data_IF_621358765885
#
_entry.id   IF_621358765885
#
_cell.length_a   1.000
_cell.length_b   1.000
_cell.length_c   1.000
_cell.angle_alpha   90.00
_cell.angle_beta   90.00
_cell.angle_gamma   90.00
#
_symmetry.space_group_name_H-M   'P 1'
#
loop_
_entity.id
_entity.type
_entity.pdbx_description
1 polymer ?
#
# COMPACT_ATOMS: atom_id res chain seq x y z
N UNK A 1 27.44 24.14 -13.12
CA UNK A 1 26.24 23.21 -12.29
C UNK A 1 25.16 22.94 -13.15
N UNK A 2 25.05 22.60 -14.73
CA UNK A 2 24.18 22.07 -15.36
C UNK A 2 24.02 20.71 -15.87
N UNK A 3 25.70 20.21 -15.75
CA UNK A 3 26.13 19.33 -16.04
C UNK A 3 25.50 17.67 -15.30
N UNK A 4 25.63 17.86 -14.03
CA UNK A 4 24.78 16.75 -12.98
C UNK A 4 23.29 16.51 -13.44
N UNK A 5 22.53 17.46 -13.60
CA UNK A 5 21.24 16.82 -13.75
C UNK A 5 20.91 16.22 -15.30
N UNK A 6 21.41 16.65 -15.66
CA UNK A 6 21.63 15.83 -17.37
C UNK A 6 21.90 14.32 -17.34
N UNK A 7 23.15 14.00 -16.56
CA UNK A 7 23.88 13.05 -16.42
C UNK A 7 23.14 12.17 -15.46
N UNK A 8 22.31 12.78 -14.06
CA UNK A 8 21.41 11.97 -13.48
C UNK A 8 19.81 11.30 -14.11
N UNK A 9 19.11 12.24 -15.15
CA UNK A 9 18.26 11.97 -15.88
C UNK A 9 18.71 10.52 -16.81
N UNK A 10 19.97 10.76 -17.56
CA UNK A 10 20.16 9.88 -18.33
C UNK A 10 20.84 8.19 -17.64
N UNK A 11 21.03 8.63 -16.37
CA UNK A 11 21.62 7.66 -15.93
C UNK A 11 20.43 7.11 -15.12
N UNK A 12 19.01 7.39 -15.25
CA UNK A 12 17.43 6.81 -14.71
C UNK A 12 16.75 6.29 -15.90
N UNK A 13 17.34 6.45 -17.09
CA UNK A 13 16.74 5.99 -18.71
C UNK A 13 17.37 4.74 -18.66
N UNK A 14 18.35 4.11 -18.07
CA UNK A 14 19.34 2.93 -18.42
C UNK A 14 19.49 2.24 -17.38
N UNK A 15 18.89 2.04 -16.10
CA UNK A 15 18.56 0.93 -15.33
C UNK A 15 18.29 -0.11 -15.91
N UNK A 16 18.71 -1.43 -15.71
CA UNK A 16 18.12 -2.53 -15.92
C UNK A 16 17.03 -2.83 -15.15
N UNK A 17 16.16 -3.74 -15.38
CA UNK A 17 14.79 -4.48 -14.89
C UNK A 17 15.36 -4.71 -13.27
N UNK A 18 16.31 -5.58 -13.53
CA UNK A 18 16.63 -5.78 -11.96
C UNK A 18 17.13 -5.35 -10.96
N UNK A 19 17.74 -3.65 -11.40
CA UNK A 19 18.22 -2.56 -10.67
C UNK A 19 16.74 -1.82 -10.22
N UNK A 20 16.11 -1.75 -10.94
CA UNK A 20 14.80 -1.20 -10.89
C UNK A 20 14.28 -2.01 -10.14
N UNK A 21 14.12 -3.42 -9.61
CA UNK A 21 13.00 -4.06 -9.02
C UNK A 21 13.87 -3.95 -7.44
N UNK A 22 15.33 -4.18 -7.20
CA UNK A 22 15.77 -3.92 -6.14
C UNK A 22 15.68 -2.59 -5.86
N UNK A 23 15.82 -1.31 -6.34
CA UNK A 23 15.18 -0.16 -5.73
C UNK A 23 13.49 -0.35 -5.54
N UNK A 24 12.97 -0.56 -5.99
CA UNK A 24 11.19 -0.30 -6.00
C UNK A 24 10.37 -1.21 -4.81
N UNK A 25 11.13 -2.57 -4.85
CA UNK A 25 11.27 -3.58 -3.83
C UNK A 25 11.77 -2.47 -2.28
N UNK A 26 12.80 -2.24 -2.41
CA UNK A 26 13.05 -1.67 -1.06
C UNK A 26 12.19 -0.11 -0.35
N UNK A 27 11.85 0.16 -1.67
CA UNK A 27 11.16 1.83 -1.59
C UNK A 27 9.62 0.72 -0.93
N UNK A 28 9.30 -0.14 -1.05
CA UNK A 28 7.96 -0.38 -0.74
C UNK A 28 8.22 -1.02 0.46
N UNK A 29 9.05 -1.55 1.34
CA UNK A 29 9.26 -1.81 2.39
C UNK A 29 8.12 -1.17 3.90
N UNK A 30 8.39 0.24 3.64
CA UNK A 30 7.21 0.79 4.52
C UNK A 30 5.66 0.79 4.39
N UNK A 31 5.31 0.37 3.28
CA UNK A 31 4.52 -0.11 2.80
C UNK A 31 3.79 -1.41 3.90
N UNK A 32 3.36 -0.86 4.48
CA UNK A 32 2.65 -2.15 5.71
C UNK A 32 1.06 -2.77 5.11
N UNK A 33 1.09 -3.59 3.86
CA UNK A 33 0.57 -4.26 3.60
C UNK A 33 0.23 -5.99 4.05
N UNK A 34 1.61 -6.38 4.96
CA UNK A 34 2.04 -7.33 4.97
C UNK A 34 3.59 -7.82 5.97
N UNK A 35 3.44 -8.71 6.25
CA UNK A 35 4.68 -8.90 7.37
C UNK A 35 5.79 -9.78 6.27
N UNK A 36 7.13 -8.44 6.23
CA UNK A 36 7.86 -9.32 5.28
C UNK A 36 9.23 -10.43 6.27
N UNK A 37 9.84 -11.40 6.17
CA UNK A 37 10.50 -11.97 6.80
C UNK A 37 11.66 -11.25 7.57
N UNK A 38 12.13 -10.35 7.04
CA UNK A 38 13.29 -9.67 7.23
C UNK A 38 14.32 -10.02 7.39
N UNK A 39 14.86 -11.21 6.56
CA UNK A 39 15.95 -12.16 6.14
C UNK A 39 16.74 -11.70 5.22
N UNK A 40 17.81 -11.52 5.02
CA UNK A 40 18.28 -11.45 3.46
C UNK A 40 19.77 -12.42 4.09
N UNK A 41 20.23 -13.08 3.26
CA UNK A 41 20.97 -14.20 3.18
C UNK A 41 21.59 -14.31 1.42
N UNK A 42 22.73 -13.84 1.42
CA UNK A 42 23.30 -13.90 0.06
C UNK A 42 23.52 -15.40 -0.23
N UNK A 43 23.92 -16.14 -1.50
CA UNK A 43 24.36 -17.34 -1.39
C UNK A 43 25.84 -17.30 -1.42
N UNK A 44 26.43 -18.39 -1.24
CA UNK A 44 28.02 -18.17 -0.98
C UNK A 44 28.67 -19.07 -2.00
N UNK A 45 28.17 -19.69 -3.17
CA UNK A 45 28.46 -21.03 -4.14
C UNK A 45 28.24 -21.92 -3.13
N UNK A 46 28.07 -22.04 -1.76
CA UNK A 46 29.01 -23.71 -0.80
C UNK A 46 27.37 -24.03 -0.13
N UNK A 47 26.10 -22.97 -0.15
CA UNK A 47 25.07 -23.97 0.48
C UNK A 47 24.22 -23.31 -0.46
N UNK A 48 23.02 -24.24 -0.61
CA UNK A 48 21.80 -24.12 -1.27
C UNK A 48 20.91 -22.80 -0.92
N UNK A 49 20.74 -22.04 -1.83
CA UNK A 49 19.64 -20.95 -2.11
C UNK A 49 19.63 -20.15 -1.33
N UNK A 50 19.06 -18.74 -1.82
CA UNK A 50 19.24 -17.19 -1.40
C UNK A 50 18.22 -17.30 -0.29
N UNK A 51 18.41 -16.16 0.56
CA UNK A 51 17.31 -15.64 1.13
C UNK A 51 17.24 -14.01 0.97
N UNK A 52 16.74 -13.09 -0.84
CA UNK A 52 16.74 -12.03 -0.75
C UNK A 52 15.19 -11.45 0.15
N UNK A 53 15.54 -10.25 0.53
CA UNK A 53 14.45 -9.50 1.45
C UNK A 53 13.37 -9.08 0.97
N UNK A 54 13.74 -8.73 -0.30
CA UNK A 54 13.00 -7.49 -1.12
C UNK A 54 12.00 -8.56 -2.11
N UNK A 55 11.01 -7.93 -2.18
CA UNK A 55 10.24 -8.06 -2.91
C UNK A 55 8.35 -9.17 -2.83
N UNK A 56 8.80 -9.96 -1.93
CA UNK A 56 7.77 -11.06 -1.27
C UNK A 56 7.35 -10.64 -0.32
N UNK A 57 5.76 -10.15 -0.50
CA UNK A 57 5.23 -10.55 0.68
C UNK A 57 3.83 -11.21 1.00
N UNK A 58 3.73 -11.48 2.35
CA UNK A 58 2.61 -12.61 2.54
C UNK A 58 1.37 -11.76 3.06
N UNK A 59 -0.08 -12.47 2.50
CA UNK A 59 -1.25 -12.17 2.52
C UNK A 59 -2.30 -13.80 3.03
N UNK A 60 -3.12 -13.26 4.10
CA UNK A 60 -3.76 -14.56 4.52
C UNK A 60 -5.23 -14.44 3.65
N UNK A 61 -5.48 -15.19 2.78
CA UNK A 61 -6.30 -15.61 2.11
C UNK A 61 -7.79 -16.25 3.45
N UNK A 62 -9.08 -16.10 2.76
CA UNK A 62 -10.34 -16.12 3.52
C UNK A 62 -10.47 -17.23 4.31
N UNK A 63 -9.57 -18.68 3.61
CA UNK A 63 -9.80 -20.05 4.10
C UNK A 63 -8.27 -20.24 4.98
N UNK A 64 -7.48 -18.91 5.41
CA UNK A 64 -6.30 -19.16 6.11
C UNK A 64 -5.05 -19.33 5.68
N UNK A 65 -5.04 -19.81 3.98
CA UNK A 65 -4.09 -20.37 3.50
C UNK A 65 -3.16 -18.87 3.19
N UNK A 66 -1.66 -18.99 3.45
CA UNK A 66 -0.78 -17.48 3.45
C UNK A 66 -0.24 -17.65 1.90
N UNK A 67 -0.62 -16.24 1.17
CA UNK A 67 -0.39 -16.11 0.02
C UNK A 67 0.78 -15.25 -0.29
N UNK A 68 1.54 -15.64 -1.13
CA UNK A 68 2.94 -15.14 -1.67
C UNK A 68 2.55 -13.83 -2.70
N UNK A 69 2.49 -12.48 -2.40
CA UNK A 69 2.52 -11.47 -3.21
C UNK A 69 4.42 -11.05 -3.62
N UNK A 70 4.18 -10.77 -5.23
CA UNK A 70 5.16 -9.53 -5.49
C UNK A 70 4.63 -8.57 -5.13
N UNK A 71 5.62 -7.80 -4.06
CA UNK A 71 5.19 -6.26 -3.55
C UNK A 71 6.45 -5.40 -4.08
N UNK A 72 5.69 -4.25 -4.59
CA UNK A 72 6.59 -3.35 -5.75
C UNK A 72 5.42 -2.20 -5.68
N UNK A 73 6.83 -1.21 -6.00
CA UNK A 73 5.85 0.45 -6.33
C UNK A 73 6.21 0.44 -7.97
N UNK A 74 5.20 1.10 -8.41
CA UNK A 74 5.12 1.09 -10.02
C UNK A 74 6.35 2.15 -9.78
N UNK A 75 6.30 2.87 -9.42
CA UNK A 75 7.54 4.25 -9.12
C UNK A 75 7.90 4.77 -7.77
N UNK A 76 8.58 5.10 -7.52
CA UNK A 76 8.82 5.76 -5.78
C UNK A 76 9.64 7.13 -6.57
N UNK A 77 9.19 7.77 -7.58
CA UNK A 77 9.44 9.20 -7.83
C UNK A 77 7.76 10.00 -7.47
N UNK A 78 7.75 10.70 -6.74
CA UNK A 78 6.54 11.20 -6.43
C UNK A 78 6.53 12.84 -6.27
N UNK A 79 5.80 13.60 -6.51
CA UNK A 79 5.95 15.05 -7.23
C UNK A 79 4.83 15.71 -5.03
N UNK A 80 4.81 14.35 -4.86
CA UNK A 80 4.48 15.04 -3.15
C UNK A 80 5.26 14.95 -1.81
N UNK A 81 5.30 15.88 -1.36
CA UNK A 81 6.40 16.00 -0.12
C UNK A 81 5.72 15.50 1.33
N UNK A 82 5.01 14.33 1.70
CA UNK A 82 4.73 13.87 2.86
C UNK A 82 6.03 13.80 3.48
N UNK A 83 5.83 14.53 4.72
CA UNK A 83 7.14 14.57 6.02
C UNK A 83 7.28 13.22 6.06
N UNK A 84 6.09 12.38 6.68
CA UNK A 84 6.65 10.81 6.87
C UNK A 84 7.14 9.97 6.31
N UNK A 85 7.82 10.20 5.05
CA UNK A 85 7.61 9.00 3.54
C UNK A 85 8.96 9.38 2.99
N UNK A 86 9.45 7.93 2.70
CA UNK A 86 10.81 8.40 2.53
C UNK A 86 11.11 8.58 0.96
N UNK A 87 9.77 8.46 0.01
CA UNK A 87 9.83 9.07 -1.43
C UNK A 87 8.90 10.14 -1.29
N UNK A 88 9.40 10.61 -0.32
CA UNK A 88 8.99 12.39 -0.75
C UNK A 88 9.69 13.02 -2.18
N UNK A 89 8.88 13.83 -2.31
CA UNK A 89 9.96 14.95 -3.46
C UNK A 89 11.28 15.54 -3.24
N UNK A 90 11.80 15.83 -1.94
CA UNK A 90 12.53 16.48 -1.49
C UNK A 90 13.58 15.28 -0.79
N UNK A 91 13.30 13.94 -1.40
CA UNK A 91 14.61 13.05 -0.61
C UNK A 91 15.40 12.66 -1.31
N UNK A 92 16.70 12.39 -0.98
CA UNK A 92 17.62 12.24 -1.90
C UNK A 92 17.68 10.59 -1.62
N UNK A 93 16.95 9.78 -2.24
CA UNK A 93 17.20 7.99 -2.62
C UNK A 93 16.90 8.43 -4.25
N UNK A 94 17.66 6.87 -4.18
CA UNK A 94 18.03 6.59 -6.36
C UNK A 94 16.33 6.12 -6.39
N UNK A 95 15.88 6.89 -7.58
CA UNK A 95 14.82 6.38 -7.76
C UNK A 95 14.91 5.89 -9.06
N UNK A 96 13.30 5.22 -9.38
CA UNK A 96 13.46 4.58 -10.23
C UNK A 96 11.65 4.72 -11.02
N UNK A 97 11.20 4.00 -12.25
CA UNK A 97 10.36 3.74 -12.51
C UNK A 97 9.98 2.94 -13.35
N UNK A 98 8.81 1.99 -13.02
CA UNK A 98 8.84 0.66 -14.42
C UNK A 98 7.73 1.30 -15.39
N UNK A 99 7.90 0.47 -16.38
CA UNK A 99 6.57 0.59 -17.24
C UNK A 99 5.57 -0.24 -16.83
N UNK A 100 4.27 -0.18 -17.33
CA UNK A 100 3.52 -1.36 -17.45
C UNK A 100 3.90 -2.74 -18.18
N UNK A 101 4.28 -2.92 -18.96
CA UNK A 101 5.29 -3.97 -19.86
C UNK A 101 6.30 -4.57 -18.76
N UNK A 102 7.13 -4.01 -18.23
CA UNK A 102 8.10 -4.60 -17.39
C UNK A 102 7.59 -5.12 -15.68
N UNK A 103 6.43 -4.31 -15.05
CA UNK A 103 5.51 -4.52 -13.92
C UNK A 103 4.56 -6.63 -14.61
N UNK A 104 4.61 -6.08 -16.18
CA UNK A 104 3.59 -7.66 -16.56
C UNK A 104 4.33 -8.27 -16.77
N UNK A 105 5.91 -8.29 -17.06
CA UNK A 105 7.08 -9.37 -17.21
C UNK A 105 7.32 -10.07 -16.17
N UNK A 106 8.01 -8.79 -15.13
CA UNK A 106 8.32 -9.36 -13.61
C UNK A 106 7.16 -10.41 -12.77
N UNK A 107 6.11 -9.63 -13.26
CA UNK A 107 4.65 -10.69 -12.61
C UNK A 107 4.67 -11.81 -13.20
N UNK A 108 4.34 -12.05 -14.66
CA UNK A 108 4.58 -13.94 -14.57
C UNK A 108 5.61 -14.35 -14.81
N UNK A 109 6.83 -13.22 -14.73
CA UNK A 109 7.95 -14.78 -14.97
C UNK A 109 8.03 -15.12 -13.27
N UNK A 110 7.85 -14.23 -12.48
CA UNK A 110 7.67 -14.94 -10.78
C UNK A 110 6.43 -15.48 -10.63
N UNK A 111 5.43 -15.65 -11.25
CA UNK A 111 4.23 -16.37 -10.88
C UNK A 111 4.60 -17.60 -12.01
N UNK A 112 4.90 -17.94 -13.01
CA UNK A 112 5.79 -19.22 -13.85
C UNK A 112 6.66 -20.16 -13.11
N UNK A 113 7.46 -19.30 -12.48
CA UNK A 113 8.43 -20.15 -11.29
C UNK A 113 7.60 -20.34 -10.57
N UNK A 114 6.39 -20.37 -9.69
CA UNK A 114 6.12 -20.43 -8.69
C UNK A 114 6.23 -20.03 -6.64
N UNK A 115 7.04 -18.34 -7.73
CA UNK A 115 7.40 -17.54 -6.40
C UNK A 115 6.43 -17.04 -6.00
N UNK A 116 5.19 -16.33 -6.43
CA UNK A 116 4.34 -15.35 -6.18
C UNK A 116 2.90 -16.29 -6.74
N UNK A 117 1.87 -15.50 -5.73
CA UNK A 117 0.69 -16.23 -6.19
C UNK A 117 -0.44 -14.62 -6.62
N UNK A 118 0.36 -14.02 -6.54
CA UNK A 118 0.01 -12.27 -7.06
C UNK A 118 0.55 -11.41 -6.80
N UNK A 119 0.19 -10.39 -6.93
CA UNK A 119 0.84 -8.77 -6.94
C UNK A 119 0.23 -8.02 -6.40
N UNK A 120 1.16 -7.25 -5.22
CA UNK A 120 0.92 -5.81 -4.55
C UNK A 120 1.75 -5.15 -5.70
N UNK A 121 0.44 -3.62 -5.94
CA UNK A 121 1.44 -2.72 -6.68
C UNK A 121 0.23 -1.12 -6.17
N UNK A 122 1.51 -0.36 -5.65
CA UNK A 122 1.46 0.49 -5.02
C UNK A 122 2.45 1.94 -5.76
N UNK A 123 2.04 3.10 -5.52
CA UNK A 123 3.01 4.02 -6.62
C UNK A 123 3.59 4.81 -5.77
N UNK A 124 4.47 6.32 -5.71
CA UNK A 124 4.51 7.11 -5.74
C UNK A 124 3.58 8.03 -6.90
N UNK A 125 3.75 9.43 -6.83
CA UNK A 125 2.68 10.20 -8.04
C UNK A 125 3.64 10.77 -8.67
N UNK A 126 3.88 10.22 -9.81
CA UNK A 126 4.50 10.75 -11.19
C UNK A 126 3.29 12.17 -11.68
N UNK A 127 3.92 13.06 -12.08
CA UNK A 127 2.94 13.83 -12.58
C UNK A 127 1.77 14.67 -12.28
N UNK A 128 0.70 13.74 -12.30
CA UNK A 128 -0.56 13.64 -11.32
C UNK A 128 -0.89 12.48 -10.87
N UNK A 129 -1.88 12.44 -9.98
CA UNK A 129 -2.62 11.70 -9.59
C UNK A 129 -3.22 10.90 -10.48
N UNK A 130 -3.98 11.36 -11.51
CA UNK A 130 -4.78 10.50 -12.86
C UNK A 130 -3.60 9.82 -13.70
N UNK A 131 -2.51 10.40 -13.70
CA UNK A 131 -1.36 9.53 -15.01
C UNK A 131 -1.42 8.80 -13.99
N UNK A 132 -1.06 8.93 -12.67
CA UNK A 132 -0.07 7.37 -12.72
C UNK A 132 -1.41 6.25 -12.06
N UNK A 133 -2.50 6.60 -11.86
CA UNK A 133 -3.89 6.00 -11.84
C UNK A 133 -3.81 5.22 -12.71
N UNK A 134 -3.80 6.12 -14.43
CA UNK A 134 -3.77 5.43 -15.45
C UNK A 134 -2.81 4.25 -15.89
N UNK A 135 -1.85 4.72 -15.57
CA UNK A 135 -0.39 3.54 -15.92
C UNK A 135 -0.82 2.37 -14.74
N UNK A 136 -1.38 2.49 -13.71
CA UNK A 136 -1.40 1.68 -13.25
C UNK A 136 -2.56 0.61 -13.85
N UNK A 137 -3.79 1.33 -14.15
CA UNK A 137 -4.59 1.12 -14.92
C UNK A 137 -4.43 -0.12 -15.83
N UNK A 138 -3.54 0.52 -17.01
CA UNK A 138 -2.95 0.04 -18.13
C UNK A 138 -2.10 -1.43 -17.54
N UNK A 139 -1.26 -1.48 -16.87
CA UNK A 139 -0.85 -2.77 -15.79
C UNK A 139 -1.63 -3.67 -15.72
N UNK A 140 -2.77 -3.30 -14.90
CA UNK A 140 -3.62 -4.24 -14.55
C UNK A 140 -4.85 -5.02 -15.59
N UNK A 141 -4.88 -4.01 -16.71
CA UNK A 141 -5.97 -4.41 -17.66
C UNK A 141 -4.59 -5.07 -18.76
N UNK A 142 -3.43 -4.83 -18.75
CA UNK A 142 -2.52 -5.97 -19.45
C UNK A 142 -2.38 -6.89 -18.67
N UNK A 143 -2.24 -7.15 -17.62
CA UNK A 143 -2.23 -8.44 -16.82
C UNK A 143 -3.46 -9.58 -17.17
N UNK A 144 -4.60 -8.72 -16.49
CA UNK A 144 -6.21 -9.36 -17.05
C UNK A 144 -6.43 -9.93 -18.17
N UNK A 145 -6.18 -9.06 -19.46
CA UNK A 145 -6.34 -9.21 -20.87
C UNK A 145 -5.31 -9.74 -21.91
N UNK A 146 -4.80 -9.41 -21.88
CA UNK A 146 -3.17 -9.76 -22.67
C UNK A 146 -2.35 -11.09 -22.34
N UNK A 147 -1.95 -10.71 -20.80
CA UNK A 147 -1.21 -12.05 -20.24
C UNK A 147 -1.99 -13.16 -19.68
N UNK A 148 -3.38 -13.47 -19.66
CA UNK A 148 -4.43 -13.98 -19.23
C UNK A 148 -4.24 -14.31 -17.27
N UNK A 149 -3.35 -13.36 -16.56
CA UNK A 149 -3.49 -13.40 -15.57
C UNK A 149 -3.97 -13.35 -14.21
N UNK A 150 -4.67 -14.49 -13.69
CA UNK A 150 -5.58 -14.89 -13.02
C UNK A 150 -5.24 -14.72 -11.52
N UNK A 151 -3.87 -14.37 -10.95
CA UNK A 151 -3.47 -14.23 -10.03
C UNK A 151 -4.30 -13.04 -9.10
N UNK A 152 -4.06 -13.18 -8.06
CA UNK A 152 -4.26 -12.46 -6.92
C UNK A 152 -3.62 -10.91 -6.94
N UNK A 153 -4.39 -9.66 -7.47
CA UNK A 153 -4.40 -8.16 -7.56
C UNK A 153 -4.58 -7.44 -6.24
N UNK A 154 -3.83 -7.29 -5.31
CA UNK A 154 -3.88 -5.95 -4.33
C UNK A 154 -3.14 -4.72 -4.88
N UNK A 155 -4.30 -3.87 -5.46
CA UNK A 155 -3.75 -2.24 -6.06
C UNK A 155 -4.00 -1.16 -4.53
N UNK A 156 -2.93 -0.46 -4.62
CA UNK A 156 -3.20 1.22 -3.78
C UNK A 156 -3.68 1.74 -4.74
N UNK A 157 -4.81 2.46 -4.75
CA UNK A 157 -5.75 3.63 -5.25
C UNK A 157 -4.76 5.23 -4.77
N UNK A 158 -4.72 5.53 -6.29
CA UNK A 158 -4.39 7.04 -6.16
C UNK A 158 -5.35 8.20 -5.41
N UNK A 159 -4.74 8.58 -4.06
CA UNK A 159 -5.72 9.65 -3.83
C UNK A 159 -6.12 10.88 -4.26
N UNK A 160 -7.26 11.23 -4.65
CA UNK A 160 -7.78 12.40 -5.50
C UNK A 160 -7.02 11.84 -7.17
N UNK A 161 -7.05 10.80 -7.71
CA UNK A 161 -7.65 10.08 -8.91
C UNK A 161 -9.19 10.19 -9.50
N UNK A 162 -9.25 10.29 -10.92
CA UNK A 162 -10.54 10.20 -11.49
C UNK A 162 -11.11 8.95 -10.88
N UNK A 163 -12.49 9.21 -10.27
CA UNK A 163 -13.00 7.85 -10.15
C UNK A 163 -13.48 6.72 -11.36
N UNK A 164 -13.54 7.16 -12.57
CA UNK A 164 -13.73 6.81 -13.33
C UNK A 164 -12.49 5.62 -13.54
N UNK A 165 -11.32 6.04 -13.22
CA UNK A 165 -9.82 5.11 -13.15
C UNK A 165 -10.18 4.76 -12.16
N UNK A 166 -10.32 4.51 -11.12
CA UNK A 166 -10.72 3.77 -9.57
C UNK A 166 -11.10 3.21 -9.87
N UNK A 167 -12.92 2.87 -10.11
CA UNK A 167 -13.81 2.47 -10.60
C UNK A 167 -13.03 0.67 -11.67
N UNK A 168 -12.80 1.30 -13.19
CA UNK A 168 -11.93 0.65 -14.01
C UNK A 168 -10.99 -0.56 -13.66
N UNK A 169 -10.15 0.41 -12.45
CA UNK A 169 -9.68 -0.55 -11.90
C UNK A 169 -9.69 -1.78 -10.88
N UNK A 170 -10.98 -1.03 -9.93
CA UNK A 170 -11.53 -2.25 -9.20
C UNK A 170 -11.88 -3.50 -10.12
N UNK A 171 -12.78 -3.04 -11.37
CA UNK A 171 -12.86 -4.56 -12.14
C UNK A 171 -11.81 -5.52 -11.81
N UNK A 172 -10.81 -5.09 -12.02
CA UNK A 172 -9.50 -5.80 -12.17
C UNK A 172 -8.85 -6.63 -10.89
N UNK A 173 -8.94 -5.65 -10.24
CA UNK A 173 -8.46 -5.99 -8.49
C UNK A 173 -9.27 -6.70 -8.07
N UNK A 174 -8.06 -8.02 -7.10
CA UNK A 174 -9.03 -8.66 -5.94
C UNK A 174 -9.26 -8.09 -4.94
N UNK A 175 -8.20 -6.76 -4.53
CA UNK A 175 -8.59 -5.83 -3.16
C UNK A 175 -7.95 -4.27 -3.90
N UNK A 176 -8.69 -3.53 -3.10
CA UNK A 176 -8.26 -1.97 -3.26
C UNK A 176 -7.77 -1.51 -2.10
N UNK A 177 -7.31 -0.75 -1.52
CA UNK A 177 -6.20 -0.08 -0.66
C UNK A 177 -6.28 1.75 -1.22
N UNK A 178 -6.91 2.05 0.01
CA UNK A 178 -6.84 3.91 0.06
C UNK A 178 -5.83 3.95 1.09
N UNK A 179 -4.92 4.67 1.79
CA UNK A 179 -4.12 4.91 2.63
C UNK A 179 -4.74 6.44 3.13
N UNK A 180 -5.34 6.33 4.73
CA UNK A 180 -5.70 6.60 5.57
C UNK A 180 -4.19 7.89 5.96
N UNK A 181 -3.36 7.36 6.15
CA UNK A 181 -2.09 7.91 6.62
C UNK A 181 -2.52 8.08 7.98
N UNK A 182 -2.82 8.90 8.79
CA UNK A 182 -2.84 10.19 9.58
C UNK A 182 -4.06 9.88 10.14
N UNK A 183 -4.67 9.77 11.96
CA UNK A 183 -5.41 9.57 12.36
C UNK A 183 -6.51 10.77 12.67
N UNK A 184 -5.96 11.88 12.33
CA UNK A 184 -6.37 13.24 12.32
C UNK A 184 -6.42 14.11 10.91
N UNK A 185 -7.29 14.76 11.07
CA UNK A 185 -7.23 16.33 10.01
C UNK A 185 -6.04 17.40 9.64
N UNK A 186 -6.29 17.16 11.48
CA UNK A 186 -4.93 18.27 11.60
C UNK A 186 -3.63 17.46 11.35
N UNK A 187 -3.44 16.77 11.81
CA UNK A 187 -1.93 15.37 11.37
C UNK A 187 -2.11 15.27 10.01
N UNK A 188 -2.73 14.97 8.79
CA UNK A 188 -2.87 14.77 7.85
C UNK A 188 -1.89 16.58 7.05
N UNK A 189 -2.82 17.59 7.05
CA UNK A 189 -2.53 18.73 7.01
C UNK A 189 -1.00 19.36 7.17
N UNK A 190 -1.10 18.51 8.20
CA UNK A 190 0.85 19.36 8.69
C UNK A 190 1.94 18.54 8.46
N UNK A 191 1.33 17.05 8.08
CA UNK A 191 2.63 16.13 7.58
C UNK A 191 2.70 15.97 6.61
N UNK A 192 0.89 15.64 5.18
CA UNK A 192 1.03 15.95 4.58
C UNK A 192 -0.04 16.87 3.12
N UNK A 193 0.79 17.67 3.33
CA UNK A 193 -0.18 19.09 3.08
C UNK A 193 -0.79 18.45 1.38
N UNK A 194 -0.51 18.08 0.77
CA UNK A 194 -0.98 18.08 -0.27
C UNK A 194 -1.83 16.69 -0.43
N UNK A 195 -2.08 16.58 0.74
CA UNK A 195 -3.57 15.20 0.39
C UNK A 195 -4.54 15.83 1.08
N UNK A 196 -5.82 15.88 1.58
CA UNK A 196 -7.21 15.95 2.41
C UNK A 196 -7.86 14.64 2.81
N UNK A 197 -8.54 14.96 3.84
CA UNK A 197 -9.59 14.12 4.01
C UNK A 197 -10.36 13.97 2.81
N UNK A 198 -10.89 14.74 2.47
CA UNK A 198 -11.94 14.41 1.07
C UNK A 198 -11.32 13.59 0.09
N UNK A 199 -10.08 14.05 -0.25
CA UNK A 199 -9.11 13.60 -1.78
C UNK A 199 -9.36 11.92 -1.17
N UNK A 200 -8.97 11.49 0.18
CA UNK A 200 -9.05 10.02 0.64
C UNK A 200 -10.14 9.37 0.95
N UNK A 201 -11.35 10.01 1.39
CA UNK A 201 -12.20 9.46 2.20
C UNK A 201 -13.50 9.28 0.82
N UNK A 202 -13.41 9.86 -0.25
CA UNK A 202 -14.66 10.18 -1.55
C UNK A 202 -13.97 9.13 -2.34
N UNK A 203 -12.97 8.67 -2.76
CA UNK A 203 -12.58 7.18 -3.45
C UNK A 203 -12.96 6.12 -2.02
N UNK A 204 -12.53 5.91 -1.15
CA UNK A 204 -13.12 5.30 -0.51
C UNK A 204 -14.53 5.01 -0.27
N UNK A 205 -15.27 6.03 -0.01
CA UNK A 205 -16.67 5.32 -0.23
C UNK A 205 -17.36 5.04 -1.87
N UNK A 206 -16.91 5.71 -2.91
CA UNK A 206 -17.00 5.18 -4.10
C UNK A 206 -16.72 3.93 -4.00
N UNK A 207 -15.34 3.04 -3.77
CA UNK A 207 -15.20 1.94 -3.54
C UNK A 207 -16.37 0.80 -2.99
N UNK A 208 -16.49 0.99 -1.22
CA UNK A 208 -17.84 0.99 -0.89
C UNK A 208 -18.73 0.59 -1.85
N UNK A 209 -19.59 2.01 -2.02
CA UNK A 209 -20.26 1.47 -3.46
C UNK A 209 -20.70 0.39 -4.36
N UNK A 210 -19.58 0.95 -4.76
CA UNK A 210 -19.28 -0.04 -5.81
C UNK A 210 -19.00 -1.82 -5.38
N UNK A 211 -18.51 -1.97 -4.43
CA UNK A 211 -18.66 -3.28 -3.70
C UNK A 211 -19.92 -3.51 -3.28
N UNK A 212 -20.86 -2.67 -2.44
CA UNK A 212 -22.55 -3.24 -2.35
C UNK A 212 -23.44 -3.17 -3.70
N UNK A 213 -23.10 -2.18 -4.51
CA UNK A 213 -23.71 -2.32 -6.11
C UNK A 213 -23.49 -3.68 -6.38
N UNK A 214 -22.23 -4.18 -6.89
CA UNK A 214 -21.80 -5.24 -7.42
C UNK A 214 -22.15 -6.36 -6.57
N UNK A 215 -22.26 -6.65 -5.37
CA UNK A 215 -22.99 -7.49 -4.47
C UNK A 215 -24.56 -7.71 -5.26
N UNK A 216 -25.22 -6.77 -4.93
CA UNK A 216 -26.45 -6.61 -5.61
C UNK A 216 -26.53 -7.39 -6.60
N UNK A 217 -25.71 -6.84 -8.03
CA UNK A 217 -25.84 -7.12 -9.25
C UNK A 217 -25.86 -8.51 -9.42
N UNK A 218 -24.53 -8.91 -8.50
CA UNK A 218 -24.38 -10.38 -8.33
C UNK A 218 -25.77 -11.58 -7.79
N UNK A 219 -26.42 -10.97 -7.35
CA UNK A 219 -27.61 -11.76 -6.96
C UNK A 219 -28.28 -11.86 -8.04
N UNK A 220 -28.60 -11.08 -8.85
CA UNK A 220 -29.66 -11.19 -10.20
C UNK A 220 -28.98 -12.30 -10.95
N UNK A 221 -27.65 -10.87 -11.15
CA UNK A 221 -26.47 -11.48 -12.72
C UNK A 221 -25.13 -12.33 -12.38
N UNK A 222 -25.36 -14.15 -11.54
CA UNK A 222 -24.26 -14.98 -11.36
C UNK A 222 -23.19 -14.18 -11.79
N UNK A 223 -23.04 -14.15 -13.34
CA UNK A 223 -21.80 -14.24 -13.93
C UNK A 223 -21.41 -12.73 -14.75
N UNK A 224 -21.71 -12.01 -13.81
CA UNK A 224 -21.03 -10.40 -13.97
C UNK A 224 -19.76 -10.06 -13.42
N UNK A 225 -19.02 -9.13 -14.14
CA UNK A 225 -18.10 -9.07 -13.85
C UNK A 225 -17.99 -9.00 -12.00
N UNK A 226 -16.84 -9.33 -11.65
CA UNK A 226 -16.28 -9.10 -9.91
C UNK A 226 -16.09 -7.75 -9.20
N UNK A 227 -16.42 -6.76 -8.52
CA UNK A 227 -15.64 -5.68 -8.22
C UNK A 227 -15.23 -5.70 -6.92
N UNK A 228 -13.71 -5.54 -7.36
CA UNK A 228 -12.98 -5.52 -5.58
C UNK A 228 -13.56 -6.66 -4.74
N UNK A 229 -13.56 -7.65 -4.94
CA UNK A 229 -14.33 -9.40 -4.28
C UNK A 229 -13.80 -9.56 -3.53
N UNK A 230 -12.12 -9.07 -2.80
CA UNK A 230 -11.91 -9.58 -1.39
C UNK A 230 -12.28 -8.10 -0.60
N UNK A 231 -12.30 -7.14 -0.95
CA UNK A 231 -13.10 -5.70 -0.54
C UNK A 231 -11.64 -4.88 -0.25
N UNK A 232 -11.85 -4.04 0.53
CA UNK A 232 -11.36 -2.21 0.85
C UNK A 232 -10.31 -2.77 2.34
N UNK A 233 -9.27 -2.00 1.91
CA UNK A 233 -8.60 -1.65 3.22
C UNK A 233 -7.91 -0.47 3.45
N UNK A 234 -7.30 -0.24 4.78
CA UNK A 234 -6.57 1.10 4.60
C UNK A 234 -5.41 1.03 5.68
N UNK A 235 -4.04 2.07 5.80
CA UNK A 235 -3.42 1.63 6.62
C UNK A 235 -3.30 3.42 7.56
N UNK A 236 -2.64 3.05 8.33
CA UNK A 236 -2.68 4.28 9.23
C UNK A 236 -1.28 4.65 10.23
N UNK A 237 -0.62 5.54 9.95
CA UNK A 237 0.75 5.63 10.90
C UNK A 237 0.45 6.53 11.99
N UNK A 238 1.46 5.39 13.10
CA UNK A 238 1.55 5.80 14.37
C UNK A 238 2.29 5.93 15.36
N UNK A 239 2.24 7.29 16.20
CA UNK A 239 3.19 7.69 16.55
C UNK A 239 3.70 9.02 15.75
N UNK A 240 3.31 9.25 14.91
CA UNK A 240 3.76 10.09 13.85
C UNK A 240 3.16 11.42 14.68
N UNK A 241 2.36 11.87 15.25
CA UNK A 241 1.15 12.92 15.70
C UNK A 241 0.53 12.17 17.01
N UNK A 242 0.30 13.60 17.74
CA UNK A 242 0.10 12.89 19.16
C UNK A 242 -1.03 12.36 19.84
N UNK A 243 -1.71 12.04 18.82
CA UNK A 243 -3.03 11.11 19.05
C UNK A 243 -2.54 10.11 19.83
N UNK A 244 -3.75 9.69 21.11
CA UNK A 244 -3.90 8.64 21.82
C UNK A 244 -4.37 7.13 21.15
N UNK A 245 -4.12 6.35 21.78
CA UNK A 245 -5.34 4.74 21.17
C UNK A 245 -6.82 5.21 20.92
N UNK A 246 -7.16 5.27 22.09
CA UNK A 246 -8.66 5.46 21.76
C UNK A 246 -8.97 6.36 20.82
N UNK A 247 -8.56 7.63 20.44
CA UNK A 247 -8.68 8.46 19.48
C UNK A 247 -8.29 7.53 18.16
N UNK A 248 -7.60 6.53 17.68
CA UNK A 248 -6.90 5.62 16.43
C UNK A 248 -7.47 4.74 16.59
N UNK A 249 -8.57 4.22 18.05
CA UNK A 249 -9.62 3.32 18.06
C UNK A 249 -10.38 3.25 17.15
N UNK A 250 -11.29 4.82 17.78
CA UNK A 250 -12.14 5.28 17.15
C UNK A 250 -12.48 6.09 15.46
N UNK A 251 -11.42 5.85 15.66
CA UNK A 251 -11.31 6.28 13.63
C UNK A 251 -11.49 4.69 13.22
N UNK A 252 -10.83 3.53 13.65
CA UNK A 252 -10.67 2.57 13.24
C UNK A 252 -12.22 1.97 13.28
N UNK A 253 -12.94 2.22 14.15
CA UNK A 253 -14.54 1.34 14.65
C UNK A 253 -15.07 2.32 13.78
N UNK A 254 -15.33 3.64 13.03
CA UNK A 254 -15.91 4.56 12.54
C UNK A 254 -15.69 4.02 10.92
N UNK A 255 -14.61 3.51 10.85
CA UNK A 255 -13.53 3.54 9.10
C UNK A 255 -14.78 1.75 8.86
N UNK A 256 -14.31 0.86 10.00
CA UNK A 256 -15.37 -0.59 9.92
C UNK A 256 -16.75 -0.15 9.78
N UNK A 257 -17.74 0.57 10.06
CA UNK A 257 -18.96 0.98 9.98
C UNK A 257 -19.12 1.83 8.60
N UNK A 258 -18.58 2.78 8.58
CA UNK A 258 -18.95 3.42 7.48
C UNK A 258 -18.60 3.04 5.98
N UNK A 259 -17.43 2.50 6.12
CA UNK A 259 -16.86 1.82 4.89
C UNK A 259 -16.57 0.26 4.92
N UNK A 260 -17.39 -0.55 5.51
CA UNK A 260 -17.20 -1.90 6.04
C UNK A 260 -15.56 -2.39 5.24
N UNK A 261 -14.94 -1.56 5.93
CA UNK A 261 -13.38 -2.24 5.51
C UNK A 261 -13.03 -3.37 6.03
N UNK A 262 -12.13 -4.24 5.04
CA UNK A 262 -11.89 -5.68 5.36
C UNK A 262 -10.49 -5.51 6.81
N UNK A 263 -9.89 -4.36 6.89
CA UNK A 263 -9.07 -3.80 7.89
C UNK A 263 -8.23 -2.71 7.54
N UNK A 264 -7.95 -2.32 9.17
CA UNK A 264 -7.24 -1.16 8.70
C UNK A 264 -6.01 -1.74 9.52
N UNK A 265 -4.63 -1.46 8.55
CA UNK A 265 -3.28 -1.59 8.99
C UNK A 265 -2.48 -0.81 9.86
N UNK A 266 -2.06 -0.98 10.83
CA UNK A 266 -1.55 0.12 11.79
C UNK A 266 0.09 -0.16 11.48
N UNK A 267 0.90 1.10 11.49
CA UNK A 267 2.22 1.38 10.70
C UNK A 267 3.27 2.32 11.95
N UNK A 268 4.13 1.36 12.93
CA UNK A 268 4.57 2.16 13.52
C UNK A 268 5.23 3.27 12.77
N UNK A 269 5.43 4.75 13.02
CA UNK A 269 5.98 5.74 13.03
C UNK A 269 7.64 5.39 12.81
N UNK A 270 8.39 5.53 11.86
CA UNK A 270 9.74 5.92 11.65
C UNK A 270 10.18 7.03 10.85
N UNK A 271 11.23 7.63 11.65
CA UNK A 271 11.72 9.03 10.68
C UNK A 271 12.81 8.71 9.92
N UNK A 272 12.76 8.13 8.85
CA UNK A 272 13.36 7.78 7.89
C UNK A 272 14.27 9.33 7.16
N UNK A 273 13.49 9.91 7.26
CA UNK A 273 14.39 11.07 7.07
C UNK A 273 14.83 12.35 8.00
N UNK A 274 15.01 11.96 8.98
CA UNK A 274 15.92 12.77 9.86
C UNK A 274 15.39 13.78 10.34
N UNK A 275 13.89 14.63 9.84
CA UNK A 275 13.52 15.49 9.78
C UNK A 275 13.33 15.63 11.19
N UNK A 276 14.09 16.59 12.03
CA UNK A 276 14.14 17.04 13.48
C UNK A 276 12.82 17.66 13.95
N UNK A 277 11.68 18.15 13.14
CA UNK A 277 10.13 18.71 13.33
C UNK A 277 9.37 17.31 13.26
N UNK A 278 9.82 15.91 13.29
CA UNK A 278 9.01 15.16 13.40
C UNK A 278 9.28 13.94 14.92
N UNK A 279 8.47 13.08 15.76
CA UNK A 279 8.79 12.82 16.52
C UNK A 279 10.32 11.81 16.45
N UNK A 280 11.29 11.63 17.05
CA UNK A 280 11.85 10.71 17.73
C UNK A 280 11.69 10.51 19.23
N UNK A 281 11.21 8.93 18.98
CA UNK A 281 10.74 8.12 20.58
C UNK A 281 12.30 8.12 20.82
N UNK A 282 12.62 8.02 21.94
CA UNK A 282 13.57 7.28 23.29
C UNK A 282 13.31 5.65 22.71
N UNK A 283 14.20 4.85 22.17
CA UNK A 283 13.86 3.47 22.09
C UNK A 283 13.40 3.34 20.63
N UNK A 284 13.43 4.24 19.86
CA UNK A 284 12.64 3.92 18.02
C UNK A 284 11.60 3.87 18.29
N UNK A 285 11.01 3.10 17.28
CA UNK A 285 9.69 2.91 16.59
C UNK A 285 8.77 2.66 17.18
N UNK A 286 7.49 3.06 17.56
CA UNK A 286 6.51 2.21 19.10
C UNK A 286 6.12 1.38 18.56
N UNK A 287 6.98 0.14 18.27
CA UNK A 287 6.28 -1.32 17.75
C UNK A 287 5.40 -2.38 18.72
N UNK A 288 6.11 -1.26 20.24
CA UNK A 288 4.73 -2.45 20.98
C UNK A 288 3.50 -1.92 20.90
N UNK A 289 3.68 -0.45 20.45
CA UNK A 289 1.91 0.20 20.80
C UNK A 289 1.19 -0.20 19.25
N UNK A 290 2.03 -0.50 18.26
CA UNK A 290 1.65 -0.79 17.16
C UNK A 290 0.70 -2.21 17.64
N UNK A 291 1.37 -3.26 17.84
CA UNK A 291 1.23 -4.38 18.21
C UNK A 291 -0.09 -4.74 19.37
N UNK A 292 -0.08 -3.89 20.21
CA UNK A 292 -1.30 -3.39 20.79
C UNK A 292 -2.32 -3.33 19.98
N UNK A 293 -2.45 -2.24 19.57
CA UNK A 293 -3.51 -1.66 18.58
C UNK A 293 -3.72 -2.93 17.48
N UNK A 294 -3.14 -3.26 16.74
CA UNK A 294 -3.71 -4.89 16.50
C UNK A 294 -4.25 -6.03 17.45
N UNK A 295 -4.19 -5.77 18.70
CA UNK A 295 -4.60 -6.92 19.35
C UNK A 295 -6.08 -6.12 19.78
N UNK A 296 -6.33 -4.96 19.69
CA UNK A 296 -7.22 -4.20 20.08
C UNK A 296 -8.06 -4.23 19.08
N UNK A 297 -7.95 -3.97 17.67
CA UNK A 297 -8.85 -4.16 16.37
C UNK A 297 -9.10 -5.28 16.05
N UNK A 298 -8.37 -6.55 16.82
CA UNK A 298 -9.37 -7.94 16.50
C UNK A 298 -10.11 -8.06 17.78
N UNK A 299 -10.53 -7.38 19.18
CA UNK A 299 -10.96 -7.71 19.66
C UNK A 299 -12.46 -6.16 18.92
N UNK A 300 -12.38 -5.19 18.48
CA UNK A 300 -13.36 -4.45 17.61
C UNK A 300 -14.02 -5.40 16.80
N UNK A 301 -13.14 -6.32 15.71
CA UNK A 301 -13.52 -6.52 14.35
C UNK A 301 -14.34 -8.05 14.72
N UNK A 302 -13.86 -8.74 15.69
CA UNK A 302 -14.60 -9.97 16.00
C UNK A 302 -15.08 -10.26 17.06
N UNK A 303 -15.07 -9.46 17.98
CA UNK A 303 -15.80 -9.65 19.73
C UNK A 303 -16.68 -8.39 19.93
N UNK A 304 -16.84 -7.57 18.79
CA UNK A 304 -17.55 -6.53 18.93
C UNK A 304 -17.06 -5.72 19.99
N UNK A 305 -15.90 -5.48 20.47
CA UNK A 305 -16.34 -4.13 21.50
C UNK A 305 -16.25 -3.05 20.67
N UNK A 306 -16.65 -1.84 21.41
CA UNK A 306 -16.68 -0.35 20.89
C UNK A 306 -15.16 -0.08 21.46
N UNK A 307 -14.61 1.33 20.78
CA UNK A 307 -13.12 1.53 21.10
C UNK A 307 -13.71 2.25 22.61
N UNK A 308 -14.92 2.46 22.94
CA UNK A 308 -14.91 3.60 23.98
C UNK A 308 -14.70 2.41 25.23
N UNK A 309 -14.63 0.97 25.02
CA UNK A 309 -14.43 0.14 26.30
C UNK A 309 -13.14 -0.29 26.25
N UNK A 310 -11.78 0.20 25.90
CA UNK A 310 -10.51 0.65 25.44
C UNK A 310 -9.92 1.76 26.46
N UNK A 311 -10.89 2.82 26.69
CA UNK A 311 -10.66 3.66 28.27
C UNK A 311 -10.01 3.42 29.48
N UNK A 312 -10.58 2.04 30.04
CA UNK A 312 -9.99 1.36 31.06
C UNK A 312 -9.04 0.34 30.77
N UNK A 313 -8.57 -0.11 29.71
CA UNK A 313 -7.08 -0.90 29.72
C UNK A 313 -6.05 0.09 29.56
N UNK A 314 -5.43 0.20 30.70
CA UNK A 314 -4.10 0.51 30.43
C UNK A 314 -3.08 -0.56 29.79
N UNK A 315 -2.69 -0.13 28.62
CA UNK A 315 -2.31 -0.51 28.11
C UNK A 315 -0.70 -0.14 27.84
#
# INVERSE_FOLDING_TARGET
>A
IKSSAASDVYKRQNLSLMEKLAILTDAAKYDVACTSSGADRRGDGRHMGNCLAPGVCHAFAADGRCISLLKILFTNECIFNCAYCQNNCNSDVPRASFTPDEICTLTMEFYRRNYIEGLFLSSGILISPNYTMDLIYQTLYRLRTVHHFNGYIHVKAIPGADPALIEKAGFLADRMSINLELPTANGLKQLAPCKSRHTILSPMRQIQNGITENQNELMVYRKAPKFVPAGQSTQMIIGATPENDYQIMRVSEALYEKFHLKRVFYSAFINVNGDSSLPVLPGGPPLLREHRLYQADWLLRYYRFHAVSYTHLTL
#
